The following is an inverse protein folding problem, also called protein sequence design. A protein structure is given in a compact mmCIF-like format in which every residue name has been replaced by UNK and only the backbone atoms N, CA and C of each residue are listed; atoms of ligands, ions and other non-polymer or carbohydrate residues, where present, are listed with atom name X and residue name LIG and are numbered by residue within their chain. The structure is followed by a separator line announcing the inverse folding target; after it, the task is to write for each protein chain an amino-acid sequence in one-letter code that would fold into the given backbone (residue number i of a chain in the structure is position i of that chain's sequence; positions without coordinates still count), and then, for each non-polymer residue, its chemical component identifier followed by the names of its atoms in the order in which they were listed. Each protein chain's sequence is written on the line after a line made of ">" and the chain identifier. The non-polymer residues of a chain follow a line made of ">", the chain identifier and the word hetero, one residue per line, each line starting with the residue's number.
data_IF_208150597495
#
_entry.id   IF_208150597495
#
_cell.length_a   1.000
_cell.length_b   1.000
_cell.length_c   1.000
_cell.angle_alpha   90.00
_cell.angle_beta   90.00
_cell.angle_gamma   90.00
#
_symmetry.space_group_name_H-M   'P 1'
#
loop_
_entity.id
_entity.type
_entity.pdbx_description
1 polymer ?
#
# COMPACT_ATOMS: atom_id res chain seq x y z
N UNK A 1 13.23 -35.36 -3.40
CA UNK A 1 11.87 -35.25 -2.51
C UNK A 1 11.92 -33.59 -2.82
N UNK A 2 11.00 -33.55 -3.23
CA UNK A 2 10.98 -32.01 -4.15
C UNK A 2 10.23 -30.68 -2.92
N UNK A 3 10.90 -29.81 -2.43
CA UNK A 3 10.17 -29.59 -0.72
C UNK A 3 9.10 -28.70 -1.38
N UNK A 4 8.46 -28.94 -1.02
CA UNK A 4 6.92 -27.70 -1.12
C UNK A 4 7.34 -26.72 -0.67
N UNK A 5 8.29 -25.97 0.36
CA UNK A 5 8.64 -24.70 0.75
C UNK A 5 8.77 -23.54 -0.14
N UNK A 6 9.49 -24.12 -1.16
CA UNK A 6 10.24 -22.51 -2.08
C UNK A 6 8.42 -22.06 -3.24
N UNK A 7 7.48 -22.92 -3.09
CA UNK A 7 6.38 -22.28 -3.71
C UNK A 7 5.72 -21.66 -2.69
N UNK A 8 5.68 -21.77 -1.74
CA UNK A 8 4.86 -20.78 -0.48
C UNK A 8 5.73 -19.76 -0.05
N UNK A 9 6.79 -19.47 -0.33
CA UNK A 9 7.70 -18.24 -0.28
C UNK A 9 7.24 -17.05 -1.08
N UNK A 10 7.22 -17.63 -2.57
CA UNK A 10 7.55 -17.04 -3.70
C UNK A 10 5.59 -16.29 -3.66
N UNK A 11 4.75 -17.37 -2.85
CA UNK A 11 3.38 -17.14 -2.87
C UNK A 11 3.53 -15.50 -2.04
N UNK A 12 4.04 -15.65 -0.96
CA UNK A 12 4.02 -14.29 0.16
C UNK A 12 4.65 -13.49 -0.36
N UNK A 13 5.79 -13.11 -1.28
CA UNK A 13 6.18 -12.35 -1.74
C UNK A 13 5.45 -11.75 -3.33
N UNK A 14 5.09 -12.35 -3.69
CA UNK A 14 4.13 -11.88 -4.97
C UNK A 14 2.80 -11.60 -4.24
N UNK A 15 2.57 -11.70 -3.16
CA UNK A 15 1.29 -11.20 -2.53
C UNK A 15 1.14 -10.01 -1.80
N UNK A 16 2.40 -9.93 -1.14
CA UNK A 16 3.51 -8.39 -0.69
C UNK A 16 3.35 -7.07 -1.82
N UNK A 17 4.23 -8.25 -2.66
CA UNK A 17 4.44 -7.18 -4.02
C UNK A 17 2.87 -6.75 -4.99
N UNK A 18 1.94 -7.49 -5.01
CA UNK A 18 1.03 -6.95 -5.42
C UNK A 18 0.12 -6.00 -4.63
N UNK A 19 -0.03 -6.19 -3.21
CA UNK A 19 -0.47 -5.21 -1.85
C UNK A 19 0.33 -4.16 -2.56
N UNK A 20 1.60 -4.00 -2.62
CA UNK A 20 2.23 -2.65 -2.73
C UNK A 20 1.69 -2.13 -4.10
N UNK A 21 1.58 -2.87 -5.10
CA UNK A 21 1.38 -1.99 -6.73
C UNK A 21 -0.25 -1.66 -6.32
N UNK A 22 -1.11 -2.58 -5.78
CA UNK A 22 -2.15 -1.95 -5.10
C UNK A 22 -2.42 -0.63 -4.64
N UNK A 23 -1.39 -0.30 -3.26
CA UNK A 23 -1.54 0.57 -2.70
C UNK A 23 -1.01 1.83 -3.36
N UNK A 24 -0.01 1.56 -4.27
CA UNK A 24 0.54 2.69 -4.99
C UNK A 24 -0.61 3.17 -5.99
N UNK A 25 -1.39 2.10 -6.82
CA UNK A 25 -2.55 3.11 -7.69
C UNK A 25 -3.50 3.45 -6.86
N UNK A 26 -4.35 2.91 -4.99
CA UNK A 26 -4.80 3.58 -4.79
C UNK A 26 -4.64 5.29 -4.72
N UNK A 27 -2.98 5.27 -3.88
CA UNK A 27 -2.45 6.23 -3.90
C UNK A 27 -2.73 7.26 -5.07
N UNK A 28 -2.34 7.03 -6.39
CA UNK A 28 -2.81 7.50 -7.58
C UNK A 28 -3.75 8.37 -7.74
N UNK A 29 -5.19 7.16 -7.28
CA UNK A 29 -6.33 7.39 -7.70
C UNK A 29 -6.63 8.58 -6.30
N UNK A 30 -6.17 8.69 -5.35
CA UNK A 30 -6.64 9.36 -4.60
C UNK A 30 -5.38 10.97 -4.49
N UNK A 31 -4.33 10.76 -5.13
CA UNK A 31 -3.65 12.17 -5.59
C UNK A 31 -4.63 12.86 -6.65
N UNK A 32 -4.70 12.06 -8.09
CA UNK A 32 -5.91 12.31 -8.98
C UNK A 32 -7.38 13.12 -8.17
N UNK A 33 -7.71 12.43 -7.23
CA UNK A 33 -9.51 12.95 -6.99
C UNK A 33 -8.64 14.57 -6.02
N UNK A 34 -7.57 14.82 -5.39
CA UNK A 34 -7.23 16.00 -4.74
C UNK A 34 -6.89 17.11 -5.91
N UNK A 35 -6.31 16.50 -7.12
CA UNK A 35 -6.24 17.34 -8.07
C UNK A 35 -7.62 18.20 -8.55
N UNK A 36 -8.44 16.81 -8.78
CA UNK A 36 -9.62 17.45 -8.85
C UNK A 36 -10.07 18.27 -8.44
N UNK A 37 -10.37 17.91 -6.65
CA UNK A 37 -11.38 18.52 -6.10
C UNK A 37 -10.93 19.87 -5.84
N UNK A 38 -9.85 20.47 -6.05
CA UNK A 38 -8.68 21.60 -6.16
C UNK A 38 -8.98 22.30 -7.11
N UNK A 39 -8.80 21.77 -8.13
CA UNK A 39 -9.20 22.78 -9.51
C UNK A 39 -10.93 23.27 -9.15
N UNK A 40 -11.80 22.46 -9.38
CA UNK A 40 -13.08 22.22 -8.83
C UNK A 40 -13.62 23.30 -7.40
N UNK A 41 -12.61 23.46 -6.98
CA UNK A 41 -12.86 24.50 -5.20
C UNK A 41 -13.89 24.25 -4.38
N UNK A 42 -13.62 22.18 -4.51
CA UNK A 42 -14.97 21.84 -3.62
C UNK A 42 -14.44 21.74 -2.10
N UNK A 43 -14.47 22.87 -1.31
CA UNK A 43 -14.60 22.84 -0.13
C UNK A 43 -14.50 21.70 0.98
N UNK A 44 -15.68 21.20 1.16
CA UNK A 44 -15.95 19.83 1.67
C UNK A 44 -14.97 18.89 1.50
N UNK A 45 -15.01 18.15 0.37
CA UNK A 45 -14.18 17.54 -0.57
C UNK A 45 -12.57 17.76 0.21
N UNK A 46 -12.11 19.01 -0.38
CA UNK A 46 -10.89 19.84 0.19
C UNK A 46 -10.10 19.41 1.69
N UNK A 47 -11.50 19.74 2.21
CA UNK A 47 -11.39 19.60 4.18
C UNK A 47 -11.09 18.02 4.40
N UNK A 48 -11.94 16.87 3.70
CA UNK A 48 -11.90 15.68 4.03
C UNK A 48 -10.36 15.29 3.43
N UNK A 49 -9.95 15.45 2.45
CA UNK A 49 -8.53 14.90 1.79
C UNK A 49 -7.84 15.54 2.59
N UNK A 50 -7.78 16.61 3.43
CA UNK A 50 -6.43 17.63 4.06
C UNK A 50 -6.81 16.97 5.44
N UNK A 51 -7.79 16.49 6.00
CA UNK A 51 -7.82 16.26 6.86
C UNK A 51 -6.35 15.32 7.84
N UNK A 52 -6.10 15.46 8.61
CA UNK A 52 -4.93 15.07 9.49
C UNK A 52 -5.03 13.01 9.48
N UNK A 53 -6.50 13.31 10.32
CA UNK A 53 -6.75 11.93 9.80
C UNK A 53 -6.50 10.84 9.43
N UNK A 54 -6.96 11.26 7.64
CA UNK A 54 -7.23 10.34 6.76
C UNK A 54 -5.32 10.54 6.17
N UNK A 55 -4.47 11.54 6.79
CA UNK A 55 -3.18 10.48 5.94
C UNK A 55 -2.56 10.30 7.62
N UNK A 56 -2.65 9.85 8.64
CA UNK A 56 -2.43 9.20 9.61
C UNK A 56 -2.63 8.08 9.41
N UNK A 57 -4.01 7.33 8.85
CA UNK A 57 -4.90 6.15 8.11
C UNK A 57 -3.90 5.53 7.04
N UNK A 58 -3.72 6.51 6.06
CA UNK A 58 -2.74 5.89 5.48
C UNK A 58 -1.45 6.01 5.13
N UNK A 59 -1.10 6.46 6.49
CA UNK A 59 0.58 6.26 6.79
C UNK A 59 0.64 4.90 7.41
N UNK A 60 -0.50 4.75 8.53
CA UNK A 60 -0.06 3.13 8.81
C UNK A 60 -0.75 2.25 7.59
N UNK A 61 -1.93 2.35 6.90
CA UNK A 61 -1.72 1.48 6.12
C UNK A 61 -0.28 0.76 4.63
N UNK A 62 -0.03 2.12 4.70
CA UNK A 62 1.64 2.19 4.06
C UNK A 62 2.97 1.56 4.91
N UNK A 63 2.63 1.89 6.32
CA UNK A 63 3.64 0.95 7.61
C UNK A 63 3.34 -0.27 7.48
N UNK A 64 2.43 -1.27 7.55
CA UNK A 64 1.95 -2.35 7.54
C UNK A 64 1.93 -2.97 6.57
N UNK A 65 1.55 -1.97 5.33
CA UNK A 65 2.56 -2.83 4.07
C UNK A 65 4.00 -3.05 4.10
N UNK A 66 4.29 -2.02 4.40
CA UNK A 66 6.28 -2.35 3.92
C UNK A 66 6.73 -2.93 4.84
N UNK A 67 6.13 -3.42 6.61
CA UNK A 67 6.10 -4.41 7.62
C UNK A 67 6.21 -5.64 6.82
N UNK A 68 5.42 -6.19 6.14
CA UNK A 68 4.54 -7.35 5.76
C UNK A 68 5.68 -7.31 4.82
N UNK A 69 5.94 -6.33 3.45
CA UNK A 69 7.43 -6.53 3.29
C UNK A 69 8.52 -6.90 3.80
N UNK A 70 8.83 -5.93 4.31
CA UNK A 70 10.17 -7.01 5.46
C UNK A 70 9.86 -8.02 5.84
N UNK A 71 9.07 -8.19 6.05
CA UNK A 71 9.32 -10.13 7.27
C UNK A 71 9.29 -10.66 5.53
N UNK A 72 8.21 -10.32 4.45
CA UNK A 72 8.72 -11.52 2.89
C UNK A 72 10.27 -11.56 2.61
N UNK A 73 10.78 -10.45 2.63
CA UNK A 73 12.01 -10.20 2.47
C UNK A 73 13.31 -11.44 3.29
N UNK A 74 13.16 -10.64 4.16
CA UNK A 74 13.27 -11.67 5.57
C UNK A 74 13.47 -13.45 5.74
N UNK A 75 12.15 -13.46 5.37
CA UNK A 75 11.61 -15.37 4.85
C UNK A 75 12.36 -15.64 3.83
N UNK A 76 12.20 -14.78 2.27
CA UNK A 76 13.30 -14.87 1.39
C UNK A 76 14.59 -15.22 1.68
N UNK A 77 15.33 -14.50 2.49
CA UNK A 77 16.83 -14.27 2.72
C UNK A 77 16.84 -15.62 3.48
N UNK A 78 16.12 -16.51 4.27
CA UNK A 78 16.07 -17.42 5.37
C UNK A 78 16.35 -18.67 4.60
N UNK A 79 15.82 -18.95 3.14
CA UNK A 79 15.79 -20.15 2.33
C UNK A 79 16.95 -20.21 1.60
#
# INVERSE_FOLDING_TARGET
>A
MKSNFDNKQNVILLWAGRGVKYFLLMLVGMAIAFVISHTFTVVPVLMLLRSPDTWIWIARVAISLFCLLAIAMIFESWS
#
